data_IF_399156754638
#
_entry.id   IF_399156754638
#
_cell.length_a   1.000
_cell.length_b   1.000
_cell.length_c   1.000
_cell.angle_alpha   90.00
_cell.angle_beta   90.00
_cell.angle_gamma   90.00
#
_symmetry.space_group_name_H-M   'P 1'
#
loop_
_entity.id
_entity.type
_entity.pdbx_description
1 polymer ?
#
# COMPACT_ATOMS: atom_id res chain seq x y z
N UNK A 1 -37.80 9.33 56.13
CA UNK A 1 -36.83 9.28 55.95
C UNK A 1 -35.72 10.33 56.06
N UNK A 2 -34.96 10.85 57.03
CA UNK A 2 -34.77 11.85 57.83
C UNK A 2 -33.41 12.71 56.41
N UNK A 3 -33.70 13.61 55.82
CA UNK A 3 -32.44 14.33 54.85
C UNK A 3 -31.54 14.08 56.01
N UNK A 4 -30.38 13.78 56.13
CA UNK A 4 -29.22 13.96 56.04
C UNK A 4 -28.75 15.46 55.71
N UNK A 5 -28.16 16.10 56.68
CA UNK A 5 -27.91 17.52 56.10
C UNK A 5 -27.02 17.26 55.44
N UNK A 6 -26.71 18.04 53.98
CA UNK A 6 -26.00 18.25 52.98
C UNK A 6 -25.27 19.60 53.89
N UNK A 7 -23.87 18.88 54.26
CA UNK A 7 -22.44 20.59 54.34
C UNK A 7 -22.36 20.88 53.34
N UNK A 8 -22.85 21.59 53.40
CA UNK A 8 -22.62 22.85 51.88
C UNK A 8 -20.90 23.20 51.67
N UNK A 9 -20.02 22.64 52.93
CA UNK A 9 -18.57 23.36 52.41
C UNK A 9 -17.90 21.86 52.15
N UNK A 10 -18.74 20.40 51.86
CA UNK A 10 -17.86 19.21 51.19
C UNK A 10 -18.17 19.52 50.03
N UNK A 11 -17.29 18.96 48.78
CA UNK A 11 -17.68 18.47 47.69
C UNK A 11 -18.88 17.25 47.43
N UNK A 12 -19.90 17.11 46.15
CA UNK A 12 -20.91 16.34 45.83
C UNK A 12 -20.15 14.88 46.25
N UNK A 13 -21.24 14.21 46.73
CA UNK A 13 -20.96 12.37 47.02
C UNK A 13 -19.97 12.36 48.65
N UNK A 14 -19.62 13.29 49.35
CA UNK A 14 -18.57 13.80 50.47
C UNK A 14 -19.16 13.98 51.42
N UNK A 15 -19.26 12.61 52.35
CA UNK A 15 -19.67 13.37 53.98
C UNK A 15 -19.15 12.96 54.78
N UNK A 16 -18.85 13.77 56.20
CA UNK A 16 -18.39 13.82 57.24
C UNK A 16 -19.41 12.95 58.58
N UNK A 17 -18.65 11.82 59.37
CA UNK A 17 -20.01 11.51 60.07
C UNK A 17 -18.96 11.58 61.18
N UNK A 18 -19.74 12.64 62.17
CA UNK A 18 -18.79 13.08 63.80
C UNK A 18 -18.94 11.41 64.82
N UNK A 19 -19.73 10.51 64.59
CA UNK A 19 -19.83 9.79 65.63
C UNK A 19 -18.82 8.70 65.20
N UNK A 20 -17.91 8.20 64.22
CA UNK A 20 -16.61 7.68 63.46
C UNK A 20 -15.70 8.39 63.20
N UNK A 21 -15.80 9.87 63.15
CA UNK A 21 -14.81 10.60 63.08
C UNK A 21 -13.96 11.12 61.74
N UNK A 22 -14.92 10.24 60.69
CA UNK A 22 -14.37 9.92 59.31
C UNK A 22 -14.73 10.37 58.23
N UNK A 23 -14.47 10.62 57.21
CA UNK A 23 -14.92 10.88 55.75
C UNK A 23 -15.54 9.51 55.06
N UNK A 24 -16.47 9.79 54.53
CA UNK A 24 -17.30 8.75 53.72
C UNK A 24 -17.77 9.28 51.96
N UNK A 25 -17.21 8.80 51.41
CA UNK A 25 -17.55 9.53 50.31
C UNK A 25 -18.54 7.96 49.27
N UNK A 26 -19.40 8.56 48.57
CA UNK A 26 -20.44 7.65 48.09
C UNK A 26 -20.44 7.56 46.38
N UNK A 27 -20.62 6.31 45.86
CA UNK A 27 -20.54 6.65 44.68
C UNK A 27 -21.71 6.59 43.99
N UNK A 28 -22.12 7.30 43.02
CA UNK A 28 -23.25 7.79 42.09
C UNK A 28 -24.21 6.61 41.45
N UNK A 29 -22.88 6.09 41.15
CA UNK A 29 -23.40 5.00 40.23
C UNK A 29 -24.07 4.11 40.40
N UNK A 30 -22.99 3.56 41.61
CA UNK A 30 -23.01 2.33 42.11
C UNK A 30 -24.04 1.79 43.91
N UNK A 31 -24.55 2.87 44.49
CA UNK A 31 -24.82 3.71 45.67
C UNK A 31 -23.48 3.18 46.79
N UNK A 32 -22.76 2.46 46.61
CA UNK A 32 -21.86 1.88 47.46
C UNK A 32 -21.06 3.13 47.97
N UNK A 33 -20.72 3.20 49.46
CA UNK A 33 -20.26 4.21 50.55
C UNK A 33 -18.46 3.12 50.60
N UNK A 34 -17.53 4.48 50.62
CA UNK A 34 -16.02 4.01 50.77
C UNK A 34 -15.78 4.61 51.98
N UNK A 35 -15.34 4.39 53.21
CA UNK A 35 -14.23 4.84 53.51
C UNK A 35 -13.27 5.01 53.47
N UNK A 36 -12.40 6.90 54.23
CA UNK A 36 -11.67 7.36 53.39
C UNK A 36 -10.96 7.68 54.00
N UNK A 37 -11.42 6.85 56.07
CA UNK A 37 -10.97 7.08 57.24
C UNK A 37 -10.77 8.47 57.73
N UNK A 38 -10.34 8.58 58.91
CA UNK A 38 -9.51 9.65 59.79
C UNK A 38 -8.67 10.33 59.33
N UNK A 39 -8.50 10.70 57.67
CA UNK A 39 -7.51 11.79 56.99
C UNK A 39 -8.00 13.29 57.17
N UNK A 40 -7.00 14.21 57.13
CA UNK A 40 -7.18 15.79 57.02
C UNK A 40 -8.74 15.76 56.41
N UNK A 41 -9.36 17.11 56.82
CA UNK A 41 -10.04 17.75 55.44
C UNK A 41 -9.75 17.79 54.30
N UNK A 42 -8.61 18.53 54.21
CA UNK A 42 -8.27 18.84 53.02
C UNK A 42 -8.00 17.61 51.65
N UNK A 43 -6.97 16.43 52.39
CA UNK A 43 -6.39 15.12 51.79
C UNK A 43 -8.08 14.16 51.33
N UNK A 44 -9.27 14.93 52.46
CA UNK A 44 -10.63 14.10 51.68
C UNK A 44 -11.46 15.19 50.72
N UNK A 45 -11.22 16.12 50.97
CA UNK A 45 -11.57 16.80 49.99
C UNK A 45 -10.71 16.91 48.20
N UNK A 46 -9.50 16.72 48.50
CA UNK A 46 -9.09 16.63 47.13
C UNK A 46 -9.44 15.25 46.88
N UNK A 47 -9.44 13.96 47.14
CA UNK A 47 -9.89 12.45 46.91
C UNK A 47 -11.22 12.43 46.30
N UNK A 48 -12.18 13.11 46.84
CA UNK A 48 -13.70 13.39 47.00
C UNK A 48 -13.51 13.80 45.52
N UNK A 49 -13.02 15.42 44.95
CA UNK A 49 -13.37 15.82 43.45
C UNK A 49 -12.48 14.91 42.57
N UNK A 50 -11.23 14.13 42.59
CA UNK A 50 -10.96 13.48 41.80
C UNK A 50 -11.59 12.42 41.78
N UNK A 51 -12.36 11.80 42.64
CA UNK A 51 -13.36 10.85 42.23
C UNK A 51 -15.09 11.18 41.71
N UNK A 52 -15.12 12.40 41.89
CA UNK A 52 -16.03 12.73 41.05
C UNK A 52 -15.64 13.64 39.88
N UNK A 53 -14.56 13.63 39.47
CA UNK A 53 -14.31 14.01 37.79
C UNK A 53 -14.02 12.79 37.49
N UNK A 54 -13.70 11.53 38.38
CA UNK A 54 -13.40 10.28 37.27
C UNK A 54 -14.81 9.45 36.74
N UNK A 55 -15.61 9.55 37.75
CA UNK A 55 -17.56 9.48 37.30
C UNK A 55 -17.92 10.38 36.55
N UNK A 56 -17.73 11.06 36.69
CA UNK A 56 -18.62 12.28 35.57
C UNK A 56 -18.05 12.55 34.44
N UNK A 57 -17.20 11.75 33.84
CA UNK A 57 -16.58 11.25 32.16
C UNK A 57 -16.38 12.74 31.86
N UNK A 58 -15.90 13.82 32.68
CA UNK A 58 -15.29 14.62 31.89
C UNK A 58 -13.97 15.62 32.34
N UNK A 59 -12.85 14.61 33.04
CA UNK A 59 -11.63 14.88 32.38
C UNK A 59 -10.54 13.34 32.44
N UNK A 60 -10.30 13.23 31.18
CA UNK A 60 -9.02 12.91 30.78
C UNK A 60 -8.32 13.70 31.97
N UNK A 61 -7.26 13.52 32.83
CA UNK A 61 -6.36 14.18 33.35
C UNK A 61 -4.76 14.72 32.70
N UNK A 62 -5.46 14.62 31.41
CA UNK A 62 -4.10 14.87 30.31
C UNK A 62 -3.91 16.10 30.39
N UNK A 63 -4.73 16.98 29.86
CA UNK A 63 -4.35 18.76 28.84
C UNK A 63 -2.98 19.14 30.15
N UNK A 64 -3.39 19.12 31.32
CA UNK A 64 -2.57 20.05 31.92
C UNK A 64 -1.19 19.31 32.48
N UNK A 65 -1.63 18.24 32.65
CA UNK A 65 -0.39 17.20 33.21
C UNK A 65 0.86 16.43 31.81
N UNK A 66 0.47 16.65 30.60
CA UNK A 66 0.78 16.60 29.47
C UNK A 66 1.52 17.88 29.06
N UNK A 67 0.91 18.88 29.41
CA UNK A 67 1.74 20.05 29.12
C UNK A 67 2.79 20.24 30.42
N UNK A 68 2.71 20.02 31.49
CA UNK A 68 3.82 19.88 32.55
C UNK A 68 5.01 19.12 32.15
N UNK A 69 4.59 18.03 31.47
CA UNK A 69 5.59 17.05 31.53
C UNK A 69 6.57 17.03 30.09
N UNK A 70 5.46 18.23 29.27
CA UNK A 70 6.69 18.52 27.87
C UNK A 70 6.70 17.73 26.91
N UNK A 71 5.97 17.04 26.76
CA UNK A 71 5.09 16.08 25.47
C UNK A 71 4.94 16.91 24.55
N UNK A 72 4.88 17.92 23.91
CA UNK A 72 4.33 18.48 23.10
C UNK A 72 3.21 17.18 22.50
N UNK A 73 2.28 17.09 22.32
CA UNK A 73 1.63 16.07 22.18
C UNK A 73 1.37 15.57 20.53
N UNK A 74 2.16 15.12 20.08
CA UNK A 74 2.54 14.79 18.84
C UNK A 74 1.91 13.74 18.18
N UNK A 75 1.01 14.61 17.32
CA UNK A 75 0.07 13.26 17.20
C UNK A 75 0.56 12.83 15.94
N UNK A 76 -0.21 11.54 15.29
CA UNK A 76 -0.51 10.99 14.01
C UNK A 76 0.01 11.66 12.54
N UNK A 77 -0.90 12.97 12.78
CA UNK A 77 -0.85 13.26 11.63
C UNK A 77 0.34 14.21 11.48
N UNK A 78 0.83 14.91 12.64
CA UNK A 78 1.93 15.80 12.45
C UNK A 78 3.45 15.31 12.20
N UNK A 79 3.43 13.18 12.67
CA UNK A 79 4.45 13.02 12.39
C UNK A 79 4.53 12.38 11.15
N UNK A 80 3.27 12.22 10.30
CA UNK A 80 3.22 12.14 9.21
C UNK A 80 3.77 13.33 8.00
N UNK A 81 3.39 14.45 8.34
CA UNK A 81 3.75 15.66 7.67
C UNK A 81 5.91 15.42 7.85
N UNK A 82 6.19 15.39 8.94
CA UNK A 82 7.50 15.07 9.34
C UNK A 82 7.89 13.66 8.44
N UNK A 83 7.39 12.61 8.29
CA UNK A 83 7.63 11.46 7.97
C UNK A 83 7.74 11.75 6.52
N UNK A 84 6.98 12.58 5.59
CA UNK A 84 6.97 12.83 4.63
C UNK A 84 7.46 13.55 3.90
N UNK A 85 8.64 14.10 4.30
CA UNK A 85 9.66 15.27 4.75
C UNK A 85 10.79 14.07 4.49
N UNK A 86 11.10 13.07 5.49
CA UNK A 86 12.21 11.65 5.55
C UNK A 86 12.11 10.82 4.43
N UNK A 87 10.78 10.81 4.01
CA UNK A 87 10.49 10.12 2.40
C UNK A 87 11.50 10.78 1.74
N UNK A 88 11.08 11.88 1.15
CA UNK A 88 11.78 12.68 -0.17
C UNK A 88 13.11 12.32 0.19
N UNK A 89 14.04 12.08 1.03
CA UNK A 89 15.39 12.51 1.39
C UNK A 89 15.51 11.09 0.57
N UNK A 90 14.98 9.75 0.27
CA UNK A 90 15.36 8.29 0.04
C UNK A 90 15.22 8.51 -1.47
N UNK A 91 15.44 9.10 -2.09
CA UNK A 91 15.54 8.83 -3.89
C UNK A 91 14.44 8.23 -4.33
N UNK A 92 13.45 7.85 -3.99
CA UNK A 92 12.57 6.87 -4.59
C UNK A 92 11.89 7.38 -6.16
N UNK A 93 11.25 6.08 -6.61
CA UNK A 93 10.52 6.43 -7.90
C UNK A 93 9.43 7.40 -7.54
N UNK A 94 9.02 8.35 -8.32
CA UNK A 94 7.45 9.00 -8.76
C UNK A 94 6.27 8.36 -8.55
N UNK A 95 6.68 7.33 -9.19
CA UNK A 95 5.06 6.45 -8.72
C UNK A 95 4.87 5.11 -7.15
N UNK A 96 6.26 5.08 -6.76
CA UNK A 96 6.36 5.03 -4.91
C UNK A 96 6.31 6.01 -3.96
N UNK A 97 6.26 7.28 -4.81
CA UNK A 97 6.15 8.30 -3.53
C UNK A 97 4.72 8.63 -4.07
N UNK A 98 4.02 8.33 -4.80
CA UNK A 98 2.18 8.74 -5.05
C UNK A 98 1.79 7.23 -4.33
N UNK A 99 2.52 6.22 -4.55
CA UNK A 99 1.86 5.21 -3.35
C UNK A 99 1.47 5.38 -1.62
N UNK A 100 3.19 5.38 -1.67
CA UNK A 100 3.09 5.90 -0.03
C UNK A 100 2.53 7.13 0.43
N UNK A 101 2.06 8.10 -0.63
CA UNK A 101 0.95 9.45 -0.21
C UNK A 101 -0.33 9.11 -0.03
N UNK A 102 -0.69 8.27 -0.81
CA UNK A 102 -1.78 7.79 -0.77
C UNK A 102 -2.31 6.90 0.21
N UNK A 103 -1.23 6.00 0.93
CA UNK A 103 -1.57 5.04 2.11
C UNK A 103 -1.55 6.26 3.25
N UNK A 104 -0.63 6.97 3.37
CA UNK A 104 0.00 8.40 4.35
C UNK A 104 -1.57 9.15 4.45
N UNK A 105 -1.62 9.29 3.47
CA UNK A 105 -3.64 9.99 3.53
C UNK A 105 -4.74 8.99 3.82
N UNK A 106 -4.84 8.39 3.54
CA UNK A 106 -5.65 6.82 4.30
C UNK A 106 -5.14 6.99 5.93
N UNK A 107 -4.00 6.83 6.15
CA UNK A 107 -3.72 6.34 7.24
C UNK A 107 -4.00 7.57 8.52
N UNK A 108 -3.85 9.46 7.21
CA UNK A 108 -4.37 10.71 8.54
C UNK A 108 -5.73 10.55 8.97
N UNK A 109 -6.30 10.17 7.37
CA UNK A 109 -7.86 10.17 7.73
C UNK A 109 -8.59 9.17 8.95
N UNK A 110 -8.04 7.81 9.62
CA UNK A 110 -8.21 6.86 10.12
C UNK A 110 -7.36 7.17 11.46
N UNK A 111 -6.47 7.50 11.84
CA UNK A 111 -5.70 7.64 13.16
C UNK A 111 -5.03 9.05 13.12
N UNK A 112 -5.17 10.06 12.27
CA UNK A 112 -4.33 11.12 12.04
C UNK A 112 -4.75 11.82 13.54
N UNK A 113 -5.70 11.98 14.27
CA UNK A 113 -5.58 12.65 15.68
C UNK A 113 -5.53 11.64 16.76
N UNK A 114 -5.03 10.62 16.80
CA UNK A 114 -4.16 9.94 17.89
C UNK A 114 -3.18 10.53 18.43
N UNK A 115 -2.63 10.70 19.64
CA UNK A 115 -1.03 10.70 20.12
C UNK A 115 -0.50 10.05 19.50
N UNK A 116 0.48 9.94 18.81
CA UNK A 116 1.44 9.31 18.19
C UNK A 116 1.89 8.47 19.30
N UNK A 117 2.44 8.77 20.51
CA UNK A 117 2.45 8.07 21.61
C UNK A 117 1.60 6.81 22.46
N UNK A 118 0.25 7.25 21.54
CA UNK A 118 -0.71 6.40 22.28
C UNK A 118 -1.33 5.53 21.49
N UNK A 119 -0.67 5.53 20.04
CA UNK A 119 -0.90 4.41 19.51
C UNK A 119 -0.76 3.12 19.43
N UNK A 120 -1.71 1.87 19.82
CA UNK A 120 -1.84 0.73 20.63
C UNK A 120 -1.66 0.00 19.19
N UNK A 121 -0.70 -1.48 19.49
CA UNK A 121 -1.27 -2.61 18.44
C UNK A 121 -2.68 -2.90 18.30
N UNK A 122 -3.47 -2.62 18.76
CA UNK A 122 -5.16 -2.72 19.14
C UNK A 122 -5.43 -1.76 17.78
N UNK A 123 -5.26 -0.34 18.00
CA UNK A 123 -5.47 0.53 16.79
C UNK A 123 -5.34 0.08 15.46
N UNK A 124 -3.70 -0.33 15.37
CA UNK A 124 -3.09 -0.91 13.86
C UNK A 124 -3.74 -2.08 13.69
N UNK A 125 -4.30 -3.18 14.57
CA UNK A 125 -4.94 -4.66 14.18
C UNK A 125 -6.31 -4.00 13.41
N UNK A 126 -7.19 -3.21 14.33
CA UNK A 126 -8.57 -2.75 13.82
C UNK A 126 -8.68 -2.14 12.55
N UNK A 127 -6.84 -1.14 12.28
CA UNK A 127 -7.26 -0.51 10.91
C UNK A 127 -6.97 -1.53 9.75
N UNK A 128 -5.51 -2.62 9.97
CA UNK A 128 -5.64 -3.57 8.63
C UNK A 128 -7.54 -4.49 8.48
N UNK A 129 -7.52 -4.43 9.38
CA UNK A 129 -9.24 -5.46 9.67
C UNK A 129 -9.98 -5.27 8.49
N UNK A 130 -10.37 -3.88 8.76
CA UNK A 130 -10.81 -3.60 7.30
C UNK A 130 -10.93 -4.22 5.73
N UNK A 131 -9.72 -4.11 5.64
CA UNK A 131 -8.78 -4.78 4.01
C UNK A 131 -8.94 -6.06 4.41
N UNK A 132 -8.84 -6.84 5.51
CA UNK A 132 -8.91 -8.14 5.66
C UNK A 132 -10.05 -8.95 5.55
N UNK A 133 -10.71 -8.21 6.35
CA UNK A 133 -12.31 -8.98 6.20
C UNK A 133 -12.95 -8.54 4.55
N UNK A 134 -12.75 -8.02 3.76
CA UNK A 134 -12.72 -7.37 2.54
C UNK A 134 -12.13 -8.45 1.62
N UNK A 135 -11.10 -9.32 2.66
CA UNK A 135 -10.40 -10.51 1.69
C UNK A 135 -9.13 -9.53 0.66
N UNK A 136 -8.82 -8.16 1.11
CA UNK A 136 -7.49 -7.20 0.03
C UNK A 136 -6.65 -7.60 1.23
N UNK A 137 -6.05 -8.77 1.08
CA UNK A 137 -4.96 -8.83 2.30
C UNK A 137 -3.60 -8.60 1.19
N UNK A 138 -3.34 -8.00 0.35
CA UNK A 138 -2.22 -6.88 -0.11
C UNK A 138 -1.97 -6.11 0.18
N UNK A 139 -3.54 -5.47 0.05
CA UNK A 139 -3.55 -4.12 0.50
C UNK A 139 -3.23 -3.96 2.03
N UNK A 140 -3.57 -4.53 2.44
CA UNK A 140 -3.55 -4.97 4.26
C UNK A 140 -2.04 -5.20 4.52
N UNK A 141 -1.08 -5.65 4.02
CA UNK A 141 0.25 -6.26 3.31
C UNK A 141 0.49 -4.76 3.46
N UNK A 142 0.59 -4.01 2.21
CA UNK A 142 0.98 -2.53 1.57
C UNK A 142 1.19 -1.66 2.92
N UNK A 143 -0.23 -1.79 3.44
CA UNK A 143 -0.62 -0.57 4.64
C UNK A 143 0.30 -1.05 6.01
N UNK A 144 0.44 -2.18 6.21
CA UNK A 144 1.26 -2.10 7.46
C UNK A 144 2.66 -2.16 7.09
N UNK A 145 3.45 -2.64 5.83
CA UNK A 145 4.65 -1.87 5.83
C UNK A 145 5.08 -0.36 5.97
N UNK A 146 3.84 0.19 5.11
CA UNK A 146 4.10 2.04 5.70
C UNK A 146 4.25 1.61 6.57
N UNK A 147 3.36 1.44 7.85
CA UNK A 147 3.09 1.86 9.14
C UNK A 147 3.99 1.75 9.89
N UNK A 148 4.82 0.65 9.41
CA UNK A 148 5.90 0.07 10.21
C UNK A 148 6.81 0.62 9.95
N UNK A 149 7.46 1.55 9.11
CA UNK A 149 8.18 1.92 8.46
C UNK A 149 7.85 3.47 9.07
N UNK A 150 6.88 4.00 9.01
CA UNK A 150 6.50 5.43 9.76
C UNK A 150 6.73 5.31 11.40
N UNK A 151 5.98 4.28 11.98
CA UNK A 151 6.75 4.31 13.41
C UNK A 151 8.02 3.68 13.97
N UNK A 152 9.01 3.30 12.72
CA UNK A 152 10.57 2.90 13.17
C UNK A 152 11.31 4.52 12.82
N UNK A 153 10.86 4.95 12.15
CA UNK A 153 11.24 6.59 11.97
C UNK A 153 11.29 7.28 13.14
N UNK A 154 10.08 7.35 14.32
CA UNK A 154 9.27 7.89 14.91
C UNK A 154 10.47 7.09 15.87
N UNK A 155 10.67 5.88 16.12
CA UNK A 155 11.95 5.73 17.52
C UNK A 155 12.64 6.32 16.91
N UNK A 156 13.31 6.46 15.49
CA UNK A 156 14.53 7.09 15.15
C UNK A 156 14.97 8.70 16.28
N UNK A 157 13.74 9.32 15.77
CA UNK A 157 13.34 10.56 16.42
C UNK A 157 13.28 10.82 17.86
N UNK A 158 12.92 9.68 18.32
CA UNK A 158 12.87 9.69 20.15
C UNK A 158 11.48 9.66 20.30
N UNK A 159 10.23 10.13 19.58
CA UNK A 159 8.89 10.60 19.95
C UNK A 159 8.37 8.69 20.38
N UNK A 160 8.62 7.84 20.28
CA UNK A 160 8.46 6.36 21.02
C UNK A 160 9.46 5.59 21.08
N UNK A 161 8.93 4.54 21.66
CA UNK A 161 10.32 3.84 22.48
C UNK A 161 10.48 2.53 21.70
N UNK A 162 8.78 1.85 21.24
CA UNK A 162 8.49 0.70 20.45
C UNK A 162 7.50 0.83 19.53
N UNK A 163 7.30 0.04 18.08
CA UNK A 163 6.73 0.01 17.05
C UNK A 163 5.27 -0.89 17.63
N UNK A 164 4.38 -0.16 17.46
CA UNK A 164 3.23 -0.54 17.59
C UNK A 164 2.27 -2.07 16.32
N UNK A 165 3.07 -1.64 15.34
CA UNK A 165 3.07 -2.50 13.95
C UNK A 165 3.60 -3.57 14.23
N UNK A 166 4.80 -3.91 15.23
CA UNK A 166 5.64 -5.41 15.03
C UNK A 166 4.50 -6.89 15.30
N UNK A 167 3.89 -6.58 16.84
CA UNK A 167 3.05 -7.78 17.01
C UNK A 167 1.70 -8.10 16.31
N UNK A 168 1.55 -7.11 14.99
CA UNK A 168 0.06 -7.01 14.28
C UNK A 168 0.51 -8.18 13.16
N UNK A 169 -0.16 -9.13 12.83
CA UNK A 169 -0.06 -10.15 11.02
C UNK A 169 -0.99 -9.79 10.34
N UNK A 170 -0.64 -10.09 9.00
CA UNK A 170 -1.50 -10.18 7.88
C UNK A 170 -1.56 -11.72 7.64
N UNK A 171 -3.04 -12.33 6.96
CA UNK A 171 -3.45 -13.57 6.43
C UNK A 171 -1.89 -13.32 5.40
N UNK A 172 -1.91 -14.95 5.06
CA UNK A 172 -0.98 -15.08 4.01
C UNK A 172 -1.44 -14.80 2.55
N UNK A 173 -1.09 -14.18 1.82
CA UNK A 173 -1.64 -13.54 0.29
C UNK A 173 -1.25 -14.57 -0.57
N UNK A 174 -1.91 -15.88 -1.03
CA UNK A 174 -2.09 -16.17 -2.35
C UNK A 174 -2.60 -15.40 -3.79
N UNK A 175 -1.62 -15.84 -4.37
CA UNK A 175 -1.66 -15.13 -6.01
C UNK A 175 -3.15 -15.37 -6.51
N UNK A 176 -3.85 -14.77 -6.50
CA UNK A 176 -5.17 -15.41 -7.41
C UNK A 176 -4.94 -15.03 -8.80
N UNK A 177 -3.67 -14.20 -9.34
CA UNK A 177 -3.74 -14.26 -10.75
C UNK A 177 -4.05 -15.76 -11.48
N UNK A 178 -4.86 -15.97 -12.49
CA UNK A 178 -4.37 -16.87 -13.41
C UNK A 178 -3.16 -16.84 -14.44
N UNK A 179 -2.42 -18.05 -14.68
CA UNK A 179 -1.20 -17.86 -15.52
C UNK A 179 -1.84 -18.06 -17.13
N UNK A 180 -0.95 -17.47 -17.55
CA UNK A 180 -1.61 -17.52 -19.42
C UNK A 180 -0.94 -18.55 -19.98
N UNK A 181 -1.73 -19.41 -20.56
CA UNK A 181 -1.08 -21.07 -20.94
C UNK A 181 -0.92 -20.37 -22.44
N UNK A 182 -0.16 -21.41 -23.19
CA UNK A 182 0.11 -20.48 -25.00
C UNK A 182 -0.77 -20.95 -25.93
N UNK A 183 -1.82 -21.95 -25.99
CA UNK A 183 -3.04 -22.09 -26.17
C UNK A 183 -3.77 -20.56 -26.49
N UNK A 184 -4.17 -20.18 -24.71
CA UNK A 184 -4.87 -19.11 -24.77
C UNK A 184 -4.42 -17.61 -25.21
N UNK A 185 -2.96 -17.41 -24.89
CA UNK A 185 -2.30 -16.53 -26.08
C UNK A 185 -2.58 -16.80 -27.15
N UNK A 186 -2.49 -17.79 -27.81
CA UNK A 186 -2.35 -18.27 -29.66
C UNK A 186 -4.20 -17.28 -29.93
N UNK A 187 -4.83 -17.78 -29.41
CA UNK A 187 -6.31 -17.08 -29.40
C UNK A 187 -6.85 -16.05 -28.47
N UNK A 188 -5.98 -15.33 -28.23
CA UNK A 188 -6.19 -13.48 -27.67
C UNK A 188 -5.07 -13.05 -28.93
N UNK A 189 -3.96 -13.75 -29.00
CA UNK A 189 -3.50 -13.17 -30.70
C UNK A 189 -3.69 -13.28 -31.86
N UNK A 190 -4.74 -14.20 -32.11
CA UNK A 190 -5.40 -14.31 -33.21
C UNK A 190 -6.66 -13.33 -33.16
N UNK A 191 -7.41 -12.90 -32.53
CA UNK A 191 -8.46 -11.80 -31.96
C UNK A 191 -7.69 -10.20 -31.90
N UNK A 192 -6.47 -10.76 -31.62
CA UNK A 192 -5.82 -9.22 -31.78
C UNK A 192 -5.56 -8.62 -33.14
N UNK A 193 -5.44 -9.49 -33.92
CA UNK A 193 -5.47 -8.89 -35.63
C UNK A 193 -7.03 -8.13 -35.76
N UNK A 194 -7.94 -8.33 -35.50
CA UNK A 194 -9.09 -7.29 -35.25
C UNK A 194 -8.65 -6.16 -34.76
N UNK A 195 -7.99 -5.90 -33.98
CA UNK A 195 -7.59 -4.48 -32.65
C UNK A 195 -6.02 -3.85 -33.83
N UNK A 196 -6.22 -2.25 -33.13
CA UNK A 196 -5.05 -1.70 -34.53
C UNK A 196 -3.96 -2.42 -34.74
N UNK A 197 -3.51 -2.36 -35.15
CA UNK A 197 -2.30 -2.48 -36.41
C UNK A 197 -1.10 -2.76 -35.13
N UNK A 198 -0.54 -2.04 -34.29
CA UNK A 198 0.46 -1.77 -33.36
C UNK A 198 0.15 -3.09 -32.38
N UNK A 199 -1.14 -3.58 -32.01
CA UNK A 199 -1.43 -4.19 -30.86
C UNK A 199 -0.95 -5.57 -31.08
N UNK A 200 -1.22 -6.47 -32.56
CA UNK A 200 -0.97 -7.67 -32.31
C UNK A 200 1.22 -7.92 -32.54
N UNK A 201 1.32 -6.58 -33.03
CA UNK A 201 2.88 -6.50 -32.60
C UNK A 201 3.68 -6.32 -31.28
N UNK A 202 2.74 -5.74 -30.38
CA UNK A 202 3.04 -5.60 -29.09
C UNK A 202 2.99 -6.64 -28.22
N UNK A 203 2.40 -7.69 -28.58
CA UNK A 203 1.78 -8.90 -27.86
C UNK A 203 3.60 -9.94 -28.80
N UNK A 204 3.60 -9.76 -29.80
CA UNK A 204 4.55 -10.72 -30.50
C UNK A 204 5.68 -10.23 -29.63
N UNK A 205 6.43 -8.61 -29.91
CA UNK A 205 7.42 -8.24 -29.21
C UNK A 205 7.83 -8.35 -27.95
N UNK A 206 6.39 -8.33 -26.91
CA UNK A 206 6.30 -8.89 -25.29
C UNK A 206 6.50 -10.08 -25.09
N UNK A 207 6.11 -11.72 -25.83
CA UNK A 207 6.44 -12.87 -25.91
C UNK A 207 7.42 -12.59 -26.26
N UNK A 208 8.14 -12.44 -27.02
CA UNK A 208 10.04 -12.93 -27.69
C UNK A 208 10.73 -11.85 -26.96
N UNK A 209 10.54 -10.96 -26.51
CA UNK A 209 11.58 -10.28 -25.46
C UNK A 209 11.41 -10.63 -24.37
N UNK A 210 10.16 -11.19 -23.71
CA UNK A 210 10.01 -10.96 -22.16
C UNK A 210 10.32 -9.83 -21.40
N UNK A 211 10.00 -8.60 -22.07
CA UNK A 211 10.15 -7.77 -21.04
C UNK A 211 8.86 -6.56 -20.55
N UNK A 212 8.93 -6.16 -20.02
CA UNK A 212 7.71 -5.54 -19.01
C UNK A 212 6.93 -4.47 -19.82
N UNK A 213 6.12 -4.65 -19.51
CA UNK A 213 4.88 -3.46 -20.74
C UNK A 213 5.33 -1.92 -21.16
N UNK A 214 6.01 -1.60 -19.81
CA UNK A 214 6.68 -0.36 -19.55
C UNK A 214 7.81 -0.54 -20.57
N UNK A 215 8.16 -1.25 -20.22
CA UNK A 215 9.48 -1.05 -21.03
C UNK A 215 9.19 -1.75 -22.66
N UNK A 216 7.98 -2.70 -22.79
CA UNK A 216 7.17 -2.61 -24.46
C UNK A 216 7.37 -1.04 -24.78
N UNK A 217 6.52 -0.17 -24.35
CA UNK A 217 5.91 0.82 -24.78
C UNK A 217 7.31 1.95 -25.07
N UNK A 218 8.06 1.61 -24.56
CA UNK A 218 9.27 2.72 -24.57
C UNK A 218 10.17 2.66 -25.48
N UNK A 219 10.20 0.91 -26.32
CA UNK A 219 11.59 0.35 -26.92
C UNK A 219 11.45 1.29 -28.07
N UNK A 220 12.64 1.99 -28.67
CA UNK A 220 12.96 2.45 -29.87
C UNK A 220 13.37 1.92 -31.02
N UNK A 221 13.26 2.24 -31.93
CA UNK A 221 14.15 1.47 -33.22
C UNK A 221 15.37 1.72 -32.97
N UNK A 222 16.08 2.95 -33.17
CA UNK A 222 17.52 3.13 -32.44
C UNK A 222 18.23 2.74 -31.46
N UNK A 223 17.43 2.48 -30.48
CA UNK A 223 17.76 0.89 -29.47
C UNK A 223 18.14 0.11 -30.15
N UNK A 224 18.27 -0.42 -31.35
CA UNK A 224 19.09 -1.27 -31.90
C UNK A 224 20.09 -0.92 -32.99
N UNK A 225 21.32 -1.80 -32.25
CA UNK A 225 22.66 -1.20 -32.49
C UNK A 225 23.63 -2.78 -32.77
N UNK A 226 24.68 -3.27 -33.72
CA UNK A 226 25.17 -4.55 -33.60
C UNK A 226 24.41 -5.87 -34.00
N UNK A 227 23.40 -5.66 -34.58
CA UNK A 227 22.26 -6.81 -34.03
C UNK A 227 21.57 -7.13 -32.79
N UNK A 228 21.66 -6.18 -32.23
CA UNK A 228 21.23 -6.30 -30.95
C UNK A 228 19.96 -5.35 -30.08
N UNK A 229 18.94 -5.58 -29.92
CA UNK A 229 18.11 -4.89 -29.46
C UNK A 229 18.98 -4.36 -27.72
N UNK A 230 18.92 -3.01 -27.20
CA UNK A 230 19.51 -2.50 -26.07
C UNK A 230 18.06 -2.05 -25.21
N UNK A 231 18.35 -2.66 -24.09
CA UNK A 231 16.86 -2.32 -22.81
C UNK A 231 17.41 -1.96 -21.85
N UNK A 232 17.36 -0.81 -21.34
CA UNK A 232 17.51 -0.61 -20.10
C UNK A 232 15.97 -0.54 -19.23
N UNK A 233 15.68 -1.22 -18.30
CA UNK A 233 15.05 -1.80 -17.74
C UNK A 233 14.09 -0.35 -16.42
N UNK A 234 12.91 0.33 -16.96
CA UNK A 234 12.46 0.97 -15.99
C UNK A 234 12.51 1.24 -14.33
N UNK A 235 12.24 -0.40 -14.43
CA UNK A 235 11.79 -0.64 -12.95
C UNK A 235 12.75 -0.93 -12.28
N UNK A 236 13.64 -1.51 -12.90
CA UNK A 236 15.25 -2.23 -11.92
C UNK A 236 17.01 -1.32 -12.53
N UNK A 237 16.20 -1.02 -13.12
CA UNK A 237 17.82 -0.22 -14.25
C UNK A 237 18.54 -1.50 -15.02
N UNK A 238 18.47 -2.26 -14.67
CA UNK A 238 19.18 -3.70 -15.06
C UNK A 238 19.16 -2.87 -17.13
N UNK A 239 20.64 -3.26 -17.45
CA UNK A 239 20.40 -3.17 -19.18
C UNK A 239 20.94 -4.81 -19.63
N UNK A 240 20.09 -5.15 -20.93
CA UNK A 240 20.34 -6.15 -21.44
C UNK A 240 20.23 -5.96 -22.41
N UNK A 241 21.15 -6.78 -23.52
CA UNK A 241 21.26 -6.92 -24.75
C UNK A 241 20.59 -8.00 -25.54
N UNK A 242 19.69 -8.13 -26.55
CA UNK A 242 18.91 -9.23 -26.85
C UNK A 242 19.77 -9.06 -28.30
N UNK A 243 19.89 -10.43 -29.00
CA UNK A 243 20.36 -10.40 -30.43
C UNK A 243 19.13 -10.55 -31.22
N UNK A 244 18.55 -10.22 -32.31
CA UNK A 244 17.72 -10.18 -33.10
C UNK A 244 17.53 -11.25 -33.77
N UNK A 245 18.70 -12.13 -33.74
CA UNK A 245 18.46 -13.74 -33.97
C UNK A 245 17.44 -14.41 -33.25
N UNK A 246 17.04 -14.00 -32.13
CA UNK A 246 16.50 -14.75 -30.70
C UNK A 246 15.14 -15.01 -30.91
N UNK A 247 14.86 -16.49 -31.16
CA UNK A 247 13.63 -16.87 -31.82
C UNK A 247 13.12 -18.07 -30.65
N UNK A 248 12.13 -17.77 -31.08
CA UNK A 248 11.04 -18.48 -29.84
C UNK A 248 10.47 -19.75 -30.27
N UNK A 249 10.99 -20.71 -30.37
CA UNK A 249 10.68 -21.91 -31.34
C UNK A 249 9.22 -22.33 -31.36
N UNK A 250 8.45 -22.01 -29.72
CA UNK A 250 7.21 -22.48 -29.58
C UNK A 250 6.05 -21.56 -30.24
N UNK A 251 6.39 -20.42 -30.45
CA UNK A 251 5.83 -19.77 -31.37
C UNK A 251 6.13 -19.22 -33.07
N UNK A 252 7.25 -19.87 -33.23
CA UNK A 252 8.22 -19.21 -34.43
C UNK A 252 8.50 -17.84 -34.44
N UNK A 253 8.23 -17.28 -33.49
CA UNK A 253 8.85 -15.41 -33.31
C UNK A 253 9.89 -15.31 -33.18
N UNK A 254 10.65 -14.55 -34.39
CA UNK A 254 11.85 -14.24 -34.41
C UNK A 254 11.98 -12.83 -33.99
N UNK A 255 13.17 -12.33 -33.25
CA UNK A 255 13.39 -10.63 -32.56
C UNK A 255 12.93 -10.15 -34.10
N UNK A 256 13.63 -10.18 -34.78
CA UNK A 256 14.52 -9.07 -35.99
C UNK A 256 13.45 -8.74 -36.81
N UNK A 257 12.46 -10.07 -37.08
CA UNK A 257 11.37 -10.59 -37.82
C UNK A 257 10.35 -9.39 -37.28
N UNK A 258 10.38 -9.76 -36.22
CA UNK A 258 9.33 -9.07 -35.62
C UNK A 258 8.86 -7.26 -35.89
N UNK A 259 10.65 -7.17 -35.35
CA UNK A 259 10.46 -5.39 -35.05
C UNK A 259 10.79 -4.94 -36.67
N UNK A 260 11.13 -5.94 -37.60
CA UNK A 260 10.84 -5.08 -39.19
C UNK A 260 9.38 -4.91 -39.75
N UNK A 261 8.54 -6.17 -38.54
CA UNK A 261 7.20 -5.66 -39.14
C UNK A 261 6.61 -4.22 -37.86
N UNK A 262 7.19 -4.21 -37.37
CA UNK A 262 7.10 -3.03 -36.34
C UNK A 262 7.46 -1.76 -37.26
N UNK A 263 8.38 -1.69 -37.92
CA UNK A 263 9.02 -0.97 -38.95
C UNK A 263 8.29 -0.01 -40.30
N UNK A 264 7.25 -1.66 -40.06
CA UNK A 264 6.45 -1.11 -41.76
C UNK A 264 4.92 -0.76 -41.21
N UNK A 265 4.58 -0.62 -39.91
CA UNK A 265 3.59 -0.08 -39.24
C UNK A 265 3.84 1.48 -38.15
N UNK A 266 4.81 1.13 -37.82
CA UNK A 266 5.17 2.53 -36.59
C UNK A 266 5.17 3.39 -37.57
N UNK A 267 5.00 4.08 -37.49
CA UNK A 267 5.90 6.03 -38.26
C UNK A 267 6.29 6.75 -37.57
N UNK A 268 6.32 6.58 -36.22
CA UNK A 268 7.28 6.99 -35.12
C UNK A 268 8.47 6.71 -34.57
N UNK A 269 9.49 7.48 -33.85
CA UNK A 269 10.78 6.54 -33.36
C UNK A 269 10.43 5.50 -32.48
N UNK A 270 9.62 5.05 -31.93
CA UNK A 270 8.78 4.06 -31.10
C UNK A 270 8.34 2.79 -31.85
N UNK A 271 8.79 1.28 -32.00
CA UNK A 271 8.53 0.49 -32.04
C UNK A 271 7.07 -0.21 -32.21
N UNK A 272 6.37 0.36 -30.87
CA UNK A 272 4.91 0.40 -30.47
C UNK A 272 4.44 1.65 -30.75
N UNK A 273 3.48 1.97 -31.68
CA UNK A 273 3.00 3.26 -31.80
C UNK A 273 1.97 3.21 -32.35
N UNK A 274 0.94 4.35 -31.92
CA UNK A 274 -0.44 4.85 -32.28
C UNK A 274 -0.45 5.84 -33.65
N UNK A 275 0.44 6.40 -33.95
CA UNK A 275 0.84 7.39 -34.69
C UNK A 275 0.60 9.04 -33.97
N UNK A 276 1.36 9.95 -34.66
CA UNK A 276 1.10 10.89 -33.79
C UNK A 276 -0.31 11.79 -33.50
N UNK A 277 -0.20 12.11 -32.64
CA UNK A 277 -2.09 12.90 -33.01
C UNK A 277 -1.67 14.29 -31.80
N UNK A 278 -2.86 14.94 -32.14
CA UNK A 278 -2.61 16.67 -30.81
C UNK A 278 -2.63 15.55 -29.95
N UNK A 279 -3.31 14.67 -28.73
CA UNK A 279 -3.11 14.34 -27.20
C UNK A 279 -1.74 13.39 -27.44
N UNK A 280 -1.12 12.98 -28.42
CA UNK A 280 0.54 12.22 -28.39
C UNK A 280 1.43 12.64 -29.44
N UNK A 281 2.16 13.61 -29.13
CA UNK A 281 2.60 14.39 -30.29
C UNK A 281 4.03 13.79 -30.32
N UNK A 282 4.64 12.39 -29.72
CA UNK A 282 5.48 11.53 -30.22
C UNK A 282 5.26 10.48 -30.64
N UNK A 283 3.55 10.38 -30.74
CA UNK A 283 2.84 8.80 -31.26
C UNK A 283 3.02 7.86 -29.98
N UNK A 284 3.68 8.00 -28.88
CA UNK A 284 3.92 6.79 -27.59
C UNK A 284 2.79 6.25 -27.02
N UNK A 285 2.79 5.60 -26.69
CA UNK A 285 1.52 4.40 -26.05
C UNK A 285 1.51 4.76 -24.46
N UNK A 286 0.76 4.96 -23.61
CA UNK A 286 0.60 4.71 -22.50
C UNK A 286 0.39 3.13 -22.07
N UNK A 287 1.42 2.63 -20.99
CA UNK A 287 0.93 1.20 -20.82
C UNK A 287 -0.08 0.67 -20.71
N UNK A 288 -0.88 1.72 -20.29
CA UNK A 288 -2.52 1.21 -19.41
C UNK A 288 -3.35 0.75 -21.39
N UNK A 289 -2.73 1.11 -22.47
CA UNK A 289 -3.11 0.88 -23.36
C UNK A 289 -3.07 -0.35 -24.05
N UNK A 290 -1.82 -1.24 -23.35
CA UNK A 290 -1.46 -2.21 -23.80
C UNK A 290 -2.47 -3.21 -22.94
N UNK A 291 -2.84 -3.11 -21.35
CA UNK A 291 -3.59 -3.56 -20.50
C UNK A 291 -5.07 -3.59 -20.78
N UNK A 292 -5.47 -2.07 -21.41
CA UNK A 292 -6.73 -2.08 -21.82
C UNK A 292 -7.09 -2.95 -23.18
N UNK A 293 -6.70 -2.89 -24.40
CA UNK A 293 -6.30 -3.28 -25.12
C UNK A 293 -6.47 -4.97 -25.18
N UNK A 294 -5.07 -5.30 -24.65
CA UNK A 294 -5.40 -7.12 -24.41
C UNK A 294 -6.34 -7.46 -23.42
N UNK A 295 -7.34 -6.79 -22.88
CA UNK A 295 -8.32 -7.08 -22.23
C UNK A 295 -9.87 -7.14 -22.85
N UNK A 296 -9.53 -6.55 -23.90
CA UNK A 296 -10.48 -6.41 -25.28
C UNK A 296 -10.19 -7.68 -26.35
N UNK A 297 -9.20 -8.00 -26.38
CA UNK A 297 -8.71 -9.18 -27.20
C UNK A 297 -8.97 -10.39 -27.02
N UNK A 298 -8.67 -10.12 -25.58
CA UNK A 298 -8.87 -11.69 -24.29
C UNK A 298 -10.66 -11.72 -24.19
N UNK A 299 -11.71 -10.83 -24.27
CA UNK A 299 -12.65 -10.96 -24.26
C UNK A 299 -13.37 -11.46 -25.82
N UNK A 300 -12.83 -10.93 -26.91
CA UNK A 300 -13.18 -11.13 -27.98
C UNK A 300 -12.05 -12.58 -28.74
N UNK A 301 -12.00 -12.96 -27.81
CA UNK A 301 -10.87 -14.25 -28.31
C UNK A 301 -12.08 -15.88 -27.73
N UNK A 302 -13.20 -15.98 -27.18
CA UNK A 302 -13.76 -16.41 -26.90
C UNK A 302 -13.52 -17.72 -25.94
N UNK A 303 -12.00 -17.06 -25.71
CA UNK A 303 -11.44 -18.56 -24.44
C UNK A 303 -12.34 -17.99 -23.27
N UNK A 304 -12.89 -19.07 -22.30
CA UNK A 304 -13.32 -19.08 -20.84
C UNK A 304 -12.05 -19.09 -19.79
N UNK A 305 -12.23 -17.89 -18.97
CA UNK A 305 -11.55 -17.83 -18.05
C UNK A 305 -11.63 -17.78 -16.52
N UNK A 306 -10.66 -18.05 -15.51
CA UNK A 306 -11.05 -17.61 -14.21
C UNK A 306 -11.73 -16.42 -13.43
N UNK A 307 -12.05 -16.31 -12.28
CA UNK A 307 -12.38 -14.52 -11.75
C UNK A 307 -11.17 -14.02 -11.65
N UNK A 308 -10.03 -14.47 -12.08
CA UNK A 308 -8.88 -13.60 -11.79
C UNK A 308 -8.13 -13.63 -12.75
N UNK A 309 -8.55 -13.54 -14.33
CA UNK A 309 -7.82 -13.90 -15.87
C UNK A 309 -6.83 -13.34 -16.14
N UNK A 310 -6.00 -13.93 -16.58
CA UNK A 310 -4.34 -13.12 -17.09
C UNK A 310 -4.46 -12.12 -17.86
N UNK A 311 -3.49 -11.32 -17.26
CA UNK A 311 -3.24 -10.06 -18.38
C UNK A 311 -2.47 -9.90 -18.99
N UNK A 312 -1.80 -8.73 -19.76
CA UNK A 312 -1.15 -8.51 -20.41
C UNK A 312 0.39 -8.69 -19.94
N UNK A 313 0.59 -8.77 -18.40
CA UNK A 313 1.63 -8.91 -17.78
C UNK A 313 2.20 -10.75 -17.92
N UNK A 314 1.18 -11.34 -18.10
CA UNK A 314 1.31 -12.66 -17.95
C UNK A 314 1.74 -13.22 -18.98
N UNK A 315 1.85 -12.09 -20.28
CA UNK A 315 2.99 -12.86 -21.40
C UNK A 315 4.78 -12.75 -20.96
N UNK A 316 4.91 -12.01 -20.11
CA UNK A 316 6.42 -11.92 -19.49
C UNK A 316 6.54 -13.49 -18.88
N UNK A 317 5.63 -13.34 -18.22
CA UNK A 317 5.33 -14.82 -17.50
C UNK A 317 5.49 -16.12 -18.31
N UNK A 318 4.46 -16.17 -19.46
CA UNK A 318 4.80 -17.19 -20.62
C UNK A 318 5.91 -17.41 -20.79
N UNK A 319 6.57 -16.09 -21.34
CA UNK A 319 7.84 -16.01 -22.46
C UNK A 319 9.16 -16.54 -21.40
N UNK A 320 8.90 -16.72 -20.31
CA UNK A 320 9.79 -17.02 -19.20
C UNK A 320 9.61 -18.48 -18.90
N UNK A 321 8.51 -19.06 -19.10
CA UNK A 321 8.60 -20.45 -19.20
C UNK A 321 8.78 -21.22 -20.34
N UNK A 322 8.43 -20.27 -21.44
CA UNK A 322 9.13 -21.08 -22.89
C UNK A 322 10.28 -21.36 -22.92
N UNK A 323 11.09 -19.92 -22.41
CA UNK A 323 12.65 -20.18 -22.79
C UNK A 323 13.16 -20.42 -21.51
N UNK A 324 12.19 -21.20 -20.78
CA UNK A 324 13.32 -21.94 -20.12
C UNK A 324 12.91 -23.16 -19.98
N UNK A 325 11.80 -23.59 -20.77
CA UNK A 325 11.95 -25.44 -21.47
C UNK A 325 12.80 -25.08 -22.66
N UNK A 326 12.96 -24.23 -23.88
CA UNK A 326 13.36 -24.35 -25.03
C UNK A 326 15.26 -24.03 -24.23
N UNK A 327 15.64 -23.41 -23.79
CA UNK A 327 17.16 -23.18 -23.43
C UNK A 327 17.66 -22.97 -21.58
N UNK A 328 16.99 -23.61 -20.49
CA UNK A 328 16.94 -23.25 -19.18
C UNK A 328 16.77 -22.17 -18.45
N UNK A 329 17.19 -22.57 -17.23
CA UNK A 329 16.51 -21.26 -16.75
C UNK A 329 17.47 -20.36 -16.45
N UNK A 330 18.82 -20.36 -16.54
CA UNK A 330 19.59 -19.75 -16.79
C UNK A 330 19.56 -18.45 -17.86
N UNK A 331 19.45 -18.98 -18.88
CA UNK A 331 18.61 -18.28 -20.11
C UNK A 331 17.27 -17.28 -19.77
N UNK A 332 16.67 -18.06 -19.75
CA UNK A 332 15.27 -16.97 -19.07
C UNK A 332 15.68 -16.21 -18.18
N UNK A 333 16.40 -16.56 -16.63
CA UNK A 333 16.43 -15.51 -16.13
C UNK A 333 17.12 -14.43 -16.74
N UNK A 334 18.18 -14.45 -16.92
CA UNK A 334 18.65 -13.28 -17.92
C UNK A 334 18.50 -12.52 -18.76
N UNK A 335 17.73 -13.30 -19.56
CA UNK A 335 16.71 -12.75 -20.51
C UNK A 335 15.43 -11.72 -19.79
N UNK A 336 15.15 -12.41 -19.03
CA UNK A 336 13.89 -11.43 -18.12
C UNK A 336 14.88 -10.40 -16.98
N UNK A 337 15.87 -10.13 -16.45
CA UNK A 337 16.07 -9.46 -15.83
C UNK A 337 15.51 -9.22 -14.61
#
# INVERSE_FOLDING_TARGET
MSRKKYDANLPRNLTYRKASKSFFWRNPLTDKEFPLGQIARRDAITQAIEANNFIAQNHTPVALIEKLKGTDSFTVSAWIDRYEVLLQRRSLSVNTYKIRGNQLATVREKMGEIILAEVTTRHIAKFLESWITEGKNTMAGAMRSVLSDMFREAIVEGHIVKNPVEATRIPEIKVARERLQLETYNATRAAAEHMPAWFPLAMDLALVTGQRREDIVNMKFSDVFDNRLYVTQIKTGMKIAIPLSLTLRATGLRLGTVIDRCRLVSRTDFMISAGIRKNSPTGNIHPDGLTKTFVKARKASGVNFSNNPPTFHEIRSLAGRLYKNEHGEVFAQKLLG
#
